data_IF_626335574768
#
_entry.id   IF_626335574768
#
_cell.length_a   1.000
_cell.length_b   1.000
_cell.length_c   1.000
_cell.angle_alpha   90.00
_cell.angle_beta   90.00
_cell.angle_gamma   90.00
#
_symmetry.space_group_name_H-M   'P 1'
#
loop_
_entity.id
_entity.type
_entity.pdbx_description
1 polymer ?
#
# COMPACT_ATOMS: atom_id res chain seq x y z
N UNK A 1 -21.96 -17.86 8.51
CA UNK A 1 -21.19 -16.59 8.53
C UNK A 1 -20.16 -17.24 9.33
N UNK A 2 -20.40 -18.08 9.91
CA UNK A 2 -19.42 -18.72 11.02
C UNK A 2 -18.08 -19.84 10.35
N UNK A 3 -18.75 -20.55 9.08
CA UNK A 3 -18.05 -21.66 8.62
C UNK A 3 -16.80 -20.62 7.05
N UNK A 4 -17.53 -19.22 7.13
CA UNK A 4 -16.40 -18.57 6.08
C UNK A 4 -15.11 -17.88 7.67
N UNK A 5 -15.44 -17.66 8.29
CA UNK A 5 -14.37 -17.65 8.83
C UNK A 5 -13.28 -18.66 9.85
N UNK A 6 -14.19 -20.00 9.55
CA UNK A 6 -13.16 -21.32 9.58
C UNK A 6 -12.50 -21.18 8.39
N UNK A 7 -12.77 -21.34 7.29
CA UNK A 7 -12.06 -21.16 6.01
C UNK A 7 -10.47 -20.70 5.94
N UNK A 8 -11.21 -19.10 6.33
CA UNK A 8 -9.93 -18.32 6.31
C UNK A 8 -8.78 -18.39 7.80
N UNK A 9 -8.76 -19.74 8.47
CA UNK A 9 -8.38 -19.61 9.87
C UNK A 9 -8.25 -18.92 10.15
N UNK A 10 -8.81 -18.03 10.67
CA UNK A 10 -8.89 -16.88 11.88
C UNK A 10 -9.25 -17.16 13.33
N UNK A 11 -8.77 -18.30 13.56
CA UNK A 11 -8.71 -18.93 15.04
C UNK A 11 -8.82 -17.88 16.44
N UNK A 12 -7.99 -16.69 16.25
CA UNK A 12 -8.40 -15.62 17.17
C UNK A 12 -9.70 -15.36 17.35
N UNK A 13 -10.29 -14.93 18.34
CA UNK A 13 -11.65 -14.24 18.80
C UNK A 13 -11.33 -13.10 18.41
N UNK A 14 -10.25 -12.31 18.42
CA UNK A 14 -10.07 -10.53 18.09
C UNK A 14 -9.92 -10.34 16.82
N UNK A 15 -10.48 -11.14 15.70
CA UNK A 15 -9.86 -10.55 14.25
C UNK A 15 -11.15 -10.66 13.88
N UNK A 16 -12.75 -10.38 14.47
CA UNK A 16 -14.05 -9.98 13.47
C UNK A 16 -14.50 -8.87 13.46
N UNK A 17 -13.23 -8.10 12.36
CA UNK A 17 -14.03 -7.46 11.79
C UNK A 17 -14.85 -7.17 10.67
N UNK A 18 -15.94 -6.49 10.93
CA UNK A 18 -17.08 -6.52 9.32
C UNK A 18 -16.21 -5.98 8.78
N UNK A 19 -15.91 -4.58 8.74
CA UNK A 19 -14.88 -3.84 8.06
C UNK A 19 -13.79 -4.54 7.14
N UNK A 20 -12.98 -5.10 7.82
CA UNK A 20 -11.76 -5.97 7.49
C UNK A 20 -12.74 -7.48 6.16
N UNK A 21 -13.70 -8.02 6.90
CA UNK A 21 -14.40 -8.51 5.77
C UNK A 21 -14.82 -8.30 4.42
N UNK A 22 -15.55 -6.90 4.86
CA UNK A 22 -16.69 -6.08 3.88
C UNK A 22 -14.68 -5.89 2.65
N UNK A 23 -13.94 -5.43 3.66
CA UNK A 23 -12.69 -4.37 2.26
C UNK A 23 -12.33 -5.46 1.51
N UNK A 24 -11.76 -7.06 1.99
CA UNK A 24 -11.53 -8.17 1.48
C UNK A 24 -12.88 -8.88 0.26
N UNK A 25 -14.01 -8.79 0.65
CA UNK A 25 -14.75 -9.05 -0.41
C UNK A 25 -14.88 -7.96 -1.19
N UNK A 26 -14.65 -6.65 -1.03
CA UNK A 26 -14.92 -5.30 -2.10
C UNK A 26 -13.42 -5.76 -2.61
N UNK A 27 -12.33 -6.34 -2.46
CA UNK A 27 -11.18 -6.19 -3.17
C UNK A 27 -10.92 -7.58 -4.25
N UNK A 28 -11.39 -8.50 -3.52
CA UNK A 28 -11.56 -9.63 -3.97
C UNK A 28 -12.05 -10.10 -5.27
N UNK A 29 -13.59 -9.40 -4.88
CA UNK A 29 -15.01 -8.81 -5.93
C UNK A 29 -14.10 -7.80 -7.19
N UNK A 30 -13.56 -6.96 -6.66
CA UNK A 30 -12.29 -6.38 -7.73
C UNK A 30 -11.84 -6.90 -8.44
N UNK A 31 -11.00 -8.15 -8.08
CA UNK A 31 -10.20 -9.39 -8.73
C UNK A 31 -11.21 -10.06 -9.87
N UNK A 32 -12.30 -10.19 -8.96
CA UNK A 32 -13.09 -11.61 -9.86
C UNK A 32 -13.01 -11.11 -11.58
N UNK A 33 -13.02 -10.40 -11.69
CA UNK A 33 -12.30 -9.62 -13.51
C UNK A 33 -11.30 -10.78 -14.40
N UNK A 34 -10.16 -11.12 -13.30
CA UNK A 34 -9.06 -11.71 -14.14
C UNK A 34 -8.67 -12.99 -14.37
N UNK A 35 -9.80 -13.46 -14.22
CA UNK A 35 -10.03 -15.15 -15.23
C UNK A 35 -10.92 -15.08 -16.30
N UNK A 36 -11.55 -13.88 -16.57
CA UNK A 36 -11.88 -13.75 -17.40
C UNK A 36 -11.45 -13.21 -18.95
N UNK A 37 -10.50 -12.47 -17.80
CA UNK A 37 -9.37 -11.02 -18.73
C UNK A 37 -8.32 -12.50 -19.47
N UNK A 38 -7.81 -13.15 -18.75
CA UNK A 38 -7.00 -14.00 -19.21
C UNK A 38 -7.35 -15.65 -20.35
N UNK A 39 -8.43 -15.43 -19.90
CA UNK A 39 -8.97 -16.36 -21.56
C UNK A 39 -8.85 -15.51 -22.99
N UNK A 40 -8.82 -14.38 -22.94
CA UNK A 40 -8.96 -13.74 -23.85
C UNK A 40 -7.90 -12.91 -24.70
N UNK A 41 -6.35 -13.79 -24.06
CA UNK A 41 -5.41 -14.02 -25.17
C UNK A 41 -5.35 -14.21 -26.91
N UNK A 42 -6.29 -14.44 -27.27
CA UNK A 42 -6.43 -14.74 -28.59
C UNK A 42 -7.04 -13.63 -29.51
N UNK A 43 -6.52 -13.15 -30.75
CA UNK A 43 -6.61 -12.36 -31.76
C UNK A 43 -7.76 -12.29 -32.27
N UNK A 44 -9.45 -12.76 -31.90
CA UNK A 44 -10.52 -13.16 -32.61
C UNK A 44 -11.81 -12.13 -31.96
N UNK A 45 -12.34 -11.49 -33.20
CA UNK A 45 -13.36 -10.39 -32.75
C UNK A 45 -13.87 -10.79 -32.14
N UNK A 46 -14.82 -11.91 -31.65
CA UNK A 46 -15.65 -12.50 -31.09
C UNK A 46 -15.39 -12.37 -29.55
N UNK A 47 -13.82 -12.98 -28.97
CA UNK A 47 -13.37 -12.69 -27.91
C UNK A 47 -13.50 -11.39 -27.28
N UNK A 48 -12.99 -10.17 -28.18
CA UNK A 48 -13.71 -9.13 -27.77
C UNK A 48 -14.47 -8.48 -27.67
N UNK A 49 -15.89 -9.22 -27.93
CA UNK A 49 -17.13 -8.88 -27.56
C UNK A 49 -17.47 -9.61 -26.41
N UNK A 50 -17.41 -10.93 -26.38
CA UNK A 50 -17.17 -11.50 -24.81
C UNK A 50 -16.47 -10.81 -23.75
N UNK A 51 -15.68 -10.35 -23.89
CA UNK A 51 -14.53 -9.32 -22.85
C UNK A 51 -15.84 -8.39 -22.57
N UNK A 52 -16.30 -7.08 -23.75
CA UNK A 52 -17.04 -5.94 -23.15
C UNK A 52 -17.86 -6.91 -22.43
N UNK A 53 -18.51 -7.45 -22.76
CA UNK A 53 -20.07 -8.21 -22.01
C UNK A 53 -19.63 -9.02 -20.75
N UNK A 54 -18.69 -9.18 -20.55
CA UNK A 54 -17.43 -9.83 -19.23
C UNK A 54 -17.48 -9.07 -18.68
N UNK A 55 -16.67 -8.00 -18.90
CA UNK A 55 -16.21 -7.03 -18.07
C UNK A 55 -17.32 -6.23 -17.88
N UNK A 56 -18.45 -5.84 -18.91
CA UNK A 56 -19.53 -4.82 -17.91
C UNK A 56 -20.54 -5.79 -17.33
N UNK A 57 -20.81 -7.03 -17.25
CA UNK A 57 -21.36 -8.01 -16.59
C UNK A 57 -20.60 -7.92 -15.11
N UNK A 58 -19.21 -8.54 -14.53
CA UNK A 58 -18.58 -7.86 -13.64
C UNK A 58 -18.67 -6.75 -13.49
N UNK A 59 -18.03 -5.38 -13.91
CA UNK A 59 -18.71 -4.36 -13.32
C UNK A 59 -20.03 -3.85 -13.16
N UNK A 60 -21.03 -4.73 -13.39
CA UNK A 60 -22.01 -4.66 -12.99
C UNK A 60 -22.86 -5.37 -11.42
N UNK A 61 -22.28 -6.91 -11.99
CA UNK A 61 -22.96 -8.01 -10.94
C UNK A 61 -22.06 -7.81 -9.36
N UNK A 62 -20.41 -7.68 -9.42
CA UNK A 62 -20.15 -7.64 -8.38
C UNK A 62 -20.01 -6.52 -7.37
N UNK A 63 -20.51 -5.26 -7.91
CA UNK A 63 -20.85 -3.89 -7.19
C UNK A 63 -22.33 -4.60 -6.76
N UNK A 64 -23.17 -5.27 -7.13
CA UNK A 64 -24.20 -5.39 -6.50
C UNK A 64 -24.56 -6.31 -5.81
N UNK A 65 -23.24 -7.74 -5.47
CA UNK A 65 -23.38 -8.31 -4.72
C UNK A 65 -22.65 -7.33 -3.70
N UNK A 66 -21.89 -6.93 -3.81
CA UNK A 66 -20.94 -6.05 -2.50
C UNK A 66 -22.17 -5.09 -2.08
N UNK A 67 -22.96 -4.44 -2.70
CA UNK A 67 -23.92 -3.12 -2.45
C UNK A 67 -24.76 -4.59 -1.07
N UNK A 68 -25.22 -5.69 -1.79
CA UNK A 68 -26.31 -6.65 -0.80
C UNK A 68 -25.46 -6.96 0.71
N UNK A 69 -24.27 -7.10 0.49
CA UNK A 69 -23.55 -7.38 1.43
C UNK A 69 -23.07 -6.75 2.91
N UNK A 70 -22.76 -5.20 2.43
CA UNK A 70 -22.70 -4.01 2.93
C UNK A 70 -23.99 -3.66 3.44
N UNK A 71 -25.62 -3.80 2.92
CA UNK A 71 -26.53 -3.36 3.72
C UNK A 71 -27.28 -4.45 4.55
N UNK A 72 -26.46 -5.73 4.47
CA UNK A 72 -26.71 -6.68 5.69
C UNK A 72 -26.66 -6.18 7.20
N UNK A 73 -24.83 -5.59 7.40
CA UNK A 73 -24.49 -5.93 8.38
C UNK A 73 -23.87 -4.46 9.08
N UNK A 74 -24.95 -3.43 8.74
CA UNK A 74 -24.61 -1.78 8.91
C UNK A 74 -24.63 -1.77 10.34
N UNK A 75 -24.72 -2.44 11.49
CA UNK A 75 -25.18 -2.02 12.38
C UNK A 75 -23.45 -2.07 13.35
N UNK A 76 -22.84 -3.22 13.12
CA UNK A 76 -21.84 -3.59 13.15
C UNK A 76 -20.90 -2.87 12.85
N UNK A 77 -20.17 -2.56 11.72
CA UNK A 77 -19.59 -1.27 10.55
C UNK A 77 -19.43 -0.22 11.21
N UNK A 78 -17.62 -0.01 11.44
CA UNK A 78 -17.35 1.44 12.21
C UNK A 78 -16.86 2.80 10.82
N UNK A 79 -16.66 1.38 10.06
CA UNK A 79 -15.47 2.10 8.71
C UNK A 79 -16.60 2.45 7.12
N UNK A 80 -17.66 2.55 7.49
CA UNK A 80 -18.87 2.76 6.38
C UNK A 80 -18.68 2.26 5.27
N UNK A 81 -19.37 1.18 6.00
CA UNK A 81 -19.56 0.00 4.53
C UNK A 81 -19.81 0.27 3.11
N UNK A 82 -20.48 1.12 2.71
CA UNK A 82 -20.35 1.06 0.97
C UNK A 82 -19.29 2.27 0.91
N UNK A 83 -18.66 3.09 1.57
CA UNK A 83 -17.35 3.77 1.24
C UNK A 83 -15.94 3.14 1.37
N UNK A 84 -15.75 2.00 2.42
CA UNK A 84 -14.95 0.83 2.54
C UNK A 84 -15.16 -0.12 1.35
N UNK A 85 -16.08 -0.51 1.17
CA UNK A 85 -16.26 -1.58 -0.02
C UNK A 85 -16.19 -0.95 -1.52
N UNK A 86 -16.82 0.22 -1.79
CA UNK A 86 -16.53 0.95 -3.02
C UNK A 86 -14.98 0.79 -3.45
N UNK A 87 -14.52 1.75 -2.29
CA UNK A 87 -12.48 1.97 -2.39
C UNK A 87 -12.01 0.54 -2.38
N UNK A 88 -11.89 -0.44 -1.55
CA UNK A 88 -11.34 -1.89 -1.85
C UNK A 88 -11.91 -2.15 -2.86
N UNK A 89 -13.21 -2.38 -3.81
CA UNK A 89 -13.34 -2.63 -5.06
C UNK A 89 -13.12 -2.37 -6.57
N UNK A 90 -12.61 -0.63 -6.38
CA UNK A 90 -11.89 0.10 -7.30
C UNK A 90 -10.45 -0.31 -6.99
N UNK A 91 -9.37 -0.59 -6.04
CA UNK A 91 -8.76 -1.03 -5.52
C UNK A 91 -7.93 -2.28 -6.31
N UNK A 92 -9.46 -3.19 -5.91
CA UNK A 92 -9.09 -4.71 -6.46
C UNK A 92 -9.35 -4.73 -8.14
N UNK A 93 -10.09 -3.84 -8.86
CA UNK A 93 -10.41 -3.61 -10.20
C UNK A 93 -8.61 -3.07 -10.93
N UNK A 94 -8.27 -1.97 -10.09
CA UNK A 94 -7.28 -1.73 -10.29
C UNK A 94 -5.70 -2.83 -10.17
N UNK A 95 -5.70 -3.11 -9.53
CA UNK A 95 -5.03 -4.15 -9.24
C UNK A 95 -5.11 -5.45 -10.64
N UNK A 96 -5.89 -6.12 -10.39
CA UNK A 96 -6.50 -7.23 -11.95
C UNK A 96 -6.68 -6.24 -13.07
N UNK A 97 -6.60 -5.33 -13.62
CA UNK A 97 -6.42 -4.47 -15.09
C UNK A 97 -4.53 -4.47 -14.60
N UNK A 98 -3.80 -3.86 -14.01
CA UNK A 98 -2.43 -3.80 -13.95
C UNK A 98 -2.01 -5.54 -14.34
N UNK A 99 -2.57 -6.69 -13.55
CA UNK A 99 -2.16 -7.92 -13.47
C UNK A 99 -2.08 -8.72 -14.84
N UNK A 100 -3.15 -8.10 -15.52
CA UNK A 100 -3.52 -8.19 -16.85
C UNK A 100 -2.03 -7.58 -17.63
N UNK A 101 -2.22 -6.29 -17.71
CA UNK A 101 -1.46 -5.62 -18.19
C UNK A 101 -0.16 -6.02 -18.63
N UNK A 102 0.61 -6.64 -17.00
CA UNK A 102 2.25 -7.25 -17.22
C UNK A 102 1.97 -8.51 -17.44
N UNK A 103 1.01 -9.21 -18.50
CA UNK A 103 0.76 -10.40 -18.76
C UNK A 103 0.89 -10.54 -20.36
N UNK A 104 -0.20 -9.08 -20.42
CA UNK A 104 0.11 -8.56 -22.29
C UNK A 104 1.55 -8.28 -22.84
N UNK A 105 2.16 -7.74 -21.51
CA UNK A 105 3.45 -7.13 -21.84
C UNK A 105 4.38 -7.72 -22.31
N UNK A 106 4.16 -9.16 -21.68
CA UNK A 106 5.32 -10.68 -21.92
C UNK A 106 4.94 -10.78 -23.75
N UNK A 107 3.86 -10.37 -23.93
CA UNK A 107 3.66 -10.50 -25.75
C UNK A 107 3.89 -9.14 -26.41
N UNK A 108 4.22 -7.88 -25.92
CA UNK A 108 4.17 -7.08 -26.46
C UNK A 108 5.55 -6.66 -27.12
N UNK A 109 5.40 -5.83 -28.59
CA UNK A 109 6.92 -5.11 -28.65
C UNK A 109 8.18 -4.71 -27.85
N UNK A 110 7.22 -3.99 -26.65
CA UNK A 110 8.20 -3.27 -25.76
C UNK A 110 8.06 -3.70 -24.21
N UNK A 111 7.90 -4.94 -24.30
CA UNK A 111 7.68 -5.89 -22.95
C UNK A 111 7.97 -5.19 -21.64
N UNK A 112 9.27 -4.61 -21.48
CA UNK A 112 9.72 -4.22 -19.93
C UNK A 112 9.25 -3.07 -19.95
N UNK A 113 8.61 -1.76 -20.99
CA UNK A 113 7.88 -0.77 -20.49
C UNK A 113 6.25 -1.25 -19.53
N UNK A 114 5.56 -2.06 -20.41
CA UNK A 114 4.35 -2.09 -19.86
C UNK A 114 4.36 -3.21 -18.73
N UNK A 115 5.64 -3.63 -18.70
CA UNK A 115 5.65 -4.21 -17.39
C UNK A 115 6.01 -3.90 -16.16
N UNK A 116 7.21 -2.71 -16.22
CA UNK A 116 7.52 -2.06 -15.23
C UNK A 116 6.59 -1.18 -14.46
N UNK A 117 5.67 -0.50 -15.73
CA UNK A 117 4.58 -0.01 -15.05
C UNK A 117 3.28 -0.98 -14.37
N UNK A 118 2.88 -1.63 -15.14
CA UNK A 118 1.87 -2.39 -14.55
C UNK A 118 2.51 -3.25 -12.90
N UNK A 119 3.75 -3.47 -12.73
CA UNK A 119 3.95 -3.90 -11.33
C UNK A 119 3.90 -2.70 -10.37
N UNK A 120 4.50 -1.33 -10.89
CA UNK A 120 3.74 -0.23 -10.04
C UNK A 120 2.36 -0.27 -9.39
N UNK A 121 1.53 -0.64 -10.82
CA UNK A 121 0.24 0.12 -10.03
C UNK A 121 -0.66 -0.95 -9.28
N UNK A 122 0.15 -2.64 -9.89
CA UNK A 122 -0.51 -3.82 -8.93
C UNK A 122 0.29 -3.38 -7.14
N UNK A 123 1.62 -2.96 -6.99
CA UNK A 123 1.82 -2.34 -5.97
C UNK A 123 1.23 -1.43 -5.23
N UNK A 124 1.09 -0.04 -6.02
CA UNK A 124 0.34 0.97 -5.18
C UNK A 124 -1.15 0.29 -4.75
N UNK A 125 -1.95 -0.23 -5.50
CA UNK A 125 -3.15 -0.63 -5.15
C UNK A 125 -3.01 -1.42 -4.47
N UNK A 126 -2.03 -2.47 -4.30
CA UNK A 126 -2.11 -3.32 -2.95
C UNK A 126 -1.69 -2.71 -1.80
N UNK A 127 -0.53 -1.47 -1.80
CA UNK A 127 -0.25 -1.05 -0.27
C UNK A 127 -1.42 -0.44 0.26
N UNK A 128 -2.57 0.37 -0.95
CA UNK A 128 -3.87 1.31 -0.27
C UNK A 128 -4.35 0.30 0.30
N UNK A 129 -4.27 -0.65 -0.18
CA UNK A 129 -5.74 -2.24 0.40
C UNK A 129 -5.26 -2.65 1.88
N UNK A 130 -4.49 -2.67 1.41
CA UNK A 130 -3.72 -3.66 2.64
C UNK A 130 -3.47 -2.83 3.65
N UNK A 131 -2.99 -1.25 3.75
CA UNK A 131 -3.24 -0.51 4.66
C UNK A 131 -4.47 -0.51 5.94
N UNK A 132 -5.49 -0.07 4.75
CA UNK A 132 -6.83 -0.46 5.63
C UNK A 132 -7.23 -1.68 6.38
N UNK A 133 -6.76 -2.66 5.55
CA UNK A 133 -7.18 -4.31 5.82
C UNK A 133 -6.28 -4.42 7.03
N UNK A 134 -5.26 -4.18 7.24
CA UNK A 134 -4.45 -4.79 8.42
C UNK A 134 -4.58 -3.94 9.34
N UNK A 135 -4.96 -2.52 9.26
CA UNK A 135 -5.63 -1.63 10.33
C UNK A 135 -7.10 -2.11 11.15
N UNK A 136 -8.34 -2.37 9.90
CA UNK A 136 -9.27 -3.13 10.13
C UNK A 136 -9.21 -4.51 10.68
N UNK A 137 -8.08 -5.31 10.68
CA UNK A 137 -7.98 -6.69 11.28
C UNK A 137 -7.27 -6.09 12.81
N UNK A 138 -6.78 -5.21 12.86
CA UNK A 138 -5.51 -5.90 14.28
C UNK A 138 -6.15 -4.25 15.25
N UNK A 139 -6.60 -3.01 14.43
CA UNK A 139 -6.94 -1.70 15.02
C UNK A 139 -8.22 -1.23 14.72
N UNK A 140 -9.10 -2.25 14.67
CA UNK A 140 -10.68 -1.84 14.18
C UNK A 140 -11.25 -0.39 14.91
N UNK A 141 -10.84 -0.33 16.27
CA UNK A 141 -11.30 1.13 17.07
C UNK A 141 -10.87 2.47 16.59
N UNK A 142 -9.52 2.36 15.63
CA UNK A 142 -9.31 3.65 14.92
C UNK A 142 -9.12 3.45 13.35
N UNK A 143 -10.10 2.67 13.22
CA UNK A 143 -10.55 2.44 11.52
C UNK A 143 -11.36 3.80 10.96
N UNK A 144 -10.84 3.90 10.00
CA UNK A 144 -11.30 5.06 9.13
C UNK A 144 -11.10 5.21 7.56
N UNK A 145 -12.21 5.48 6.60
CA UNK A 145 -11.88 4.92 5.30
C UNK A 145 -10.77 6.05 4.92
N UNK A 146 -10.92 6.89 5.21
CA UNK A 146 -9.12 7.65 5.19
C UNK A 146 -7.96 6.73 5.33
N UNK A 147 -7.69 5.75 5.60
CA UNK A 147 -6.66 4.61 6.16
C UNK A 147 -6.44 4.17 4.88
N UNK A 148 -7.38 4.28 3.91
CA UNK A 148 -6.99 3.57 2.46
C UNK A 148 -5.74 4.64 1.55
N UNK A 149 -5.75 5.89 2.35
CA UNK A 149 -4.44 6.69 2.33
C UNK A 149 -4.38 7.18 1.01
N UNK A 150 -5.57 7.49 -0.15
CA UNK A 150 -5.80 7.42 -1.69
C UNK A 150 -5.54 9.52 -1.75
N UNK A 151 -5.79 9.98 -0.92
CA UNK A 151 -6.02 10.73 -1.26
C UNK A 151 -5.61 11.92 0.04
N UNK A 152 -4.87 11.43 0.68
CA UNK A 152 -4.60 11.76 2.27
C UNK A 152 -3.54 13.67 2.30
N UNK A 153 -3.09 14.06 0.67
CA UNK A 153 -2.57 15.40 0.99
C UNK A 153 -2.40 15.80 -0.99
N UNK A 154 -2.26 16.80 -1.14
CA UNK A 154 -2.26 17.52 -2.73
C UNK A 154 -0.90 16.82 -2.78
N UNK A 155 0.21 17.19 -2.07
CA UNK A 155 1.63 16.82 -2.48
C UNK A 155 1.65 15.26 -2.63
N UNK A 156 0.82 14.03 -2.06
CA UNK A 156 0.82 12.80 -2.19
C UNK A 156 0.49 12.71 -3.96
N UNK A 157 -0.71 13.22 -3.76
CA UNK A 157 -1.34 13.17 -5.79
C UNK A 157 -0.34 13.61 -7.00
N UNK A 158 -0.24 14.79 -6.35
CA UNK A 158 1.29 15.64 -7.09
C UNK A 158 2.25 14.78 -7.43
N UNK A 159 2.74 14.19 -6.24
CA UNK A 159 3.87 12.95 -6.45
C UNK A 159 3.55 11.99 -6.97
N UNK A 160 2.29 11.40 -7.39
CA UNK A 160 1.74 10.27 -8.27
C UNK A 160 1.86 10.59 -9.41
N UNK A 161 0.87 11.55 -9.65
CA UNK A 161 1.23 12.35 -11.32
C UNK A 161 2.60 12.37 -11.40
N UNK A 162 3.59 13.34 -10.59
CA UNK A 162 4.60 13.27 -11.46
C UNK A 162 5.63 12.08 -11.36
N UNK A 163 5.10 11.30 -10.86
CA UNK A 163 5.40 9.72 -11.07
C UNK A 163 5.43 8.90 -12.38
N UNK A 164 4.11 9.41 -12.52
CA UNK A 164 3.40 8.65 -13.87
C UNK A 164 4.35 9.30 -14.90
N UNK A 165 3.98 10.88 -14.90
CA UNK A 165 4.17 11.51 -16.00
C UNK A 165 6.02 11.63 -16.41
N UNK A 166 6.63 11.45 -15.39
CA UNK A 166 7.93 11.29 -15.66
C UNK A 166 8.10 9.53 -16.50
N UNK A 167 8.00 9.03 -15.97
CA UNK A 167 7.86 7.80 -16.36
C UNK A 167 7.29 7.36 -17.94
N UNK A 168 6.38 8.26 -18.60
CA UNK A 168 5.77 7.86 -19.78
C UNK A 168 6.39 8.78 -20.76
N UNK A 169 6.87 9.89 -20.02
CA UNK A 169 7.74 10.71 -20.81
C UNK A 169 8.77 10.69 -21.20
N UNK A 170 9.98 10.04 -20.45
CA UNK A 170 11.40 9.48 -20.34
C UNK A 170 11.05 8.23 -21.97
N UNK A 171 9.80 7.41 -21.18
CA UNK A 171 9.71 6.07 -22.16
C UNK A 171 9.17 6.58 -23.40
N UNK A 172 8.78 7.32 -23.88
CA UNK A 172 8.29 7.56 -24.96
C UNK A 172 8.85 8.96 -25.61
N UNK A 173 9.62 9.90 -25.05
CA UNK A 173 9.84 11.04 -25.60
C UNK A 173 11.93 10.94 -26.02
N UNK A 174 12.21 10.24 -24.96
CA UNK A 174 13.82 10.17 -25.31
C UNK A 174 14.23 9.12 -26.14
N UNK A 175 13.49 8.28 -26.52
CA UNK A 175 13.89 7.15 -27.26
C UNK A 175 14.30 8.48 -28.93
N UNK A 176 12.95 8.77 -28.55
CA UNK A 176 12.69 9.74 -30.32
C UNK A 176 13.61 10.92 -30.60
N UNK A 177 14.03 11.45 -29.27
CA UNK A 177 14.31 12.76 -29.08
C UNK A 177 16.41 12.22 -29.57
N UNK A 178 16.74 11.40 -28.51
CA UNK A 178 18.01 10.69 -28.03
C UNK A 178 18.21 9.24 -28.80
N UNK A 179 18.12 9.18 -30.09
CA UNK A 179 17.96 7.67 -31.43
C UNK A 179 18.92 6.70 -31.09
N UNK A 180 20.16 7.47 -30.88
CA UNK A 180 21.62 7.02 -30.15
C UNK A 180 21.41 6.61 -28.59
N UNK A 181 20.96 7.14 -27.95
CA UNK A 181 20.61 6.64 -26.22
C UNK A 181 20.16 5.82 -26.00
N UNK A 182 20.68 4.57 -26.19
CA UNK A 182 20.22 2.94 -25.40
C UNK A 182 20.27 2.99 -24.48
N UNK A 183 19.43 3.62 -23.49
CA UNK A 183 19.33 3.13 -22.12
C UNK A 183 18.14 2.23 -21.92
N UNK A 184 19.01 0.67 -22.05
CA UNK A 184 18.12 -0.32 -21.21
C UNK A 184 18.32 -0.33 -19.95
N UNK A 185 17.34 0.30 -19.34
CA UNK A 185 17.17 0.28 -17.77
C UNK A 185 17.13 -1.21 -17.62
N UNK A 186 18.16 -1.66 -17.04
CA UNK A 186 19.01 -3.24 -16.43
C UNK A 186 17.41 -3.78 -15.76
N UNK A 187 17.38 -4.53 -16.27
CA UNK A 187 16.00 -5.68 -15.37
C UNK A 187 16.42 -5.85 -14.01
N UNK A 188 17.39 -5.76 -13.43
CA UNK A 188 18.22 -6.68 -12.34
C UNK A 188 18.00 -5.08 -11.62
N UNK A 189 17.66 -3.96 -12.11
CA UNK A 189 17.64 -2.46 -11.15
C UNK A 189 15.81 -2.62 -10.95
N UNK A 190 14.98 -2.85 -12.12
CA UNK A 190 13.73 -3.20 -11.69
C UNK A 190 13.35 -4.21 -10.60
N UNK A 191 13.71 -5.74 -10.48
CA UNK A 191 13.84 -6.40 -9.80
C UNK A 191 14.42 -6.22 -8.47
N UNK A 192 15.37 -5.21 -8.43
CA UNK A 192 16.08 -4.42 -7.16
C UNK A 192 14.68 -3.72 -6.63
N UNK A 193 14.08 -2.64 -7.09
CA UNK A 193 13.11 -1.75 -7.03
C UNK A 193 11.78 -2.86 -6.47
N UNK A 194 11.40 -3.61 -7.43
CA UNK A 194 10.49 -5.10 -6.61
C UNK A 194 10.53 -5.32 -5.01
N UNK A 195 11.92 -5.62 -5.58
CA UNK A 195 12.21 -6.56 -3.96
C UNK A 195 12.11 -5.43 -2.49
N UNK A 196 12.79 -4.46 -2.73
CA UNK A 196 12.48 -2.86 -1.91
C UNK A 196 11.04 -2.48 -1.74
N UNK A 197 10.56 -2.57 -2.60
CA UNK A 197 8.81 -2.34 -2.34
C UNK A 197 8.43 -3.72 -1.69
N UNK A 198 8.61 -5.11 -1.58
CA UNK A 198 8.15 -6.00 -0.99
C UNK A 198 8.77 -6.10 0.28
N UNK A 199 9.68 -5.59 0.32
CA UNK A 199 10.83 -5.35 1.67
C UNK A 199 10.11 -4.89 2.69
N UNK A 200 9.85 -2.97 1.87
CA UNK A 200 9.31 -1.92 2.29
C UNK A 200 7.68 -2.57 3.05
N UNK A 201 7.01 -3.10 2.28
CA UNK A 201 5.57 -3.43 2.13
C UNK A 201 5.82 -4.62 3.65
N UNK A 202 6.07 -5.13 3.25
CA UNK A 202 6.37 -6.64 4.77
C UNK A 202 6.84 -5.97 5.88
N UNK A 203 7.75 -5.10 5.95
CA UNK A 203 8.18 -4.34 7.06
C UNK A 203 7.02 -3.40 8.05
N UNK A 204 6.34 -2.63 7.13
CA UNK A 204 5.27 -1.58 7.28
C UNK A 204 3.81 -2.59 8.03
N UNK A 205 3.56 -3.85 7.09
CA UNK A 205 3.06 -4.84 7.78
C UNK A 205 2.82 -4.71 9.00
N UNK A 206 3.88 -5.66 9.14
CA UNK A 206 4.44 -6.13 10.62
C UNK A 206 4.91 -5.13 11.65
N UNK A 207 4.95 -4.00 11.03
CA UNK A 207 4.65 -2.80 12.89
C UNK A 207 3.35 -2.25 12.86
N UNK A 208 2.25 -3.01 11.71
CA UNK A 208 1.43 -2.49 12.37
C UNK A 208 0.79 -3.59 12.86
N UNK A 209 1.13 -4.61 12.11
CA UNK A 209 0.63 -6.07 13.40
C UNK A 209 1.08 -6.17 14.97
N UNK A 210 2.36 -5.88 14.81
CA UNK A 210 2.89 -5.91 15.96
C UNK A 210 2.91 -4.82 17.42
N UNK A 211 2.11 -3.30 16.88
CA UNK A 211 2.15 -2.48 17.70
C UNK A 211 0.19 -2.91 17.78
N UNK A 212 -0.29 -3.10 16.72
CA UNK A 212 -2.06 -3.72 16.86
C UNK A 212 -2.73 -2.36 17.26
N UNK A 213 -3.10 -1.96 18.49
CA UNK A 213 -4.16 -1.41 19.07
C UNK A 213 -3.27 0.15 19.58
N UNK A 214 -1.70 -0.02 19.53
CA UNK A 214 -1.14 0.81 19.66
C UNK A 214 -0.57 1.92 18.38
N UNK A 215 -0.66 1.01 17.44
CA UNK A 215 -1.00 2.01 16.10
C UNK A 215 -2.05 2.90 15.77
N UNK A 216 -1.00 4.03 14.99
CA UNK A 216 -1.80 5.39 14.94
C UNK A 216 -1.24 5.81 13.51
N UNK A 217 -2.40 6.03 12.41
CA UNK A 217 -1.91 6.88 11.01
C UNK A 217 -1.76 8.24 11.55
N UNK A 218 -1.99 8.50 12.69
CA UNK A 218 -1.55 10.07 12.92
C UNK A 218 -0.53 10.07 14.02
N UNK A 219 0.06 10.79 14.98
CA UNK A 219 0.96 11.19 15.82
C UNK A 219 0.52 11.75 16.91
N UNK A 220 0.02 10.39 17.82
CA UNK A 220 -1.04 11.06 18.56
C UNK A 220 -0.36 11.74 19.63
N UNK A 221 -0.93 13.38 20.36
CA UNK A 221 -0.30 14.07 21.13
C UNK A 221 -0.49 13.69 22.48
N UNK A 222 -1.98 12.90 23.11
CA UNK A 222 -2.04 12.63 23.94
C UNK A 222 -2.16 10.90 24.21
N UNK A 223 -1.82 10.85 25.40
CA UNK A 223 -1.41 9.23 26.07
C UNK A 223 -3.15 8.51 26.11
N UNK A 224 -3.36 7.67 26.09
CA UNK A 224 -4.49 6.72 25.94
C UNK A 224 -4.16 5.97 27.20
N UNK A 225 -5.47 5.46 27.79
CA UNK A 225 -4.88 4.90 29.04
C UNK A 225 -4.61 2.85 28.85
N UNK A 226 -5.07 2.78 27.84
CA UNK A 226 -4.59 1.70 26.92
C UNK A 226 -3.12 1.52 26.15
N UNK A 227 -2.64 2.55 25.92
CA UNK A 227 -1.12 3.17 25.40
C UNK A 227 0.14 2.55 26.00
N UNK A 228 0.70 1.08 25.40
CA UNK A 228 1.53 0.77 25.96
C UNK A 228 2.85 0.81 24.83
N UNK A 229 3.91 0.83 25.54
CA UNK A 229 5.33 0.77 24.77
C UNK A 229 5.80 -0.23 24.27
N UNK A 230 5.84 -0.20 22.54
CA UNK A 230 5.89 -1.74 21.87
C UNK A 230 7.30 -1.92 21.94
N UNK A 231 8.42 -2.98 22.63
CA UNK A 231 9.96 -3.18 22.04
C UNK A 231 10.08 -4.36 21.40
N UNK A 232 9.26 -5.50 20.91
CA UNK A 232 9.23 -6.54 20.73
C UNK A 232 8.98 -6.96 18.94
N UNK A 233 9.09 -7.82 18.32
CA UNK A 233 9.29 -8.10 17.26
C UNK A 233 10.27 -6.86 16.07
N UNK A 234 9.68 -6.46 14.96
CA UNK A 234 10.14 -5.47 14.39
C UNK A 234 10.38 -4.50 15.01
N UNK A 235 9.82 -4.14 16.23
CA UNK A 235 10.43 -2.94 16.96
C UNK A 235 11.65 -3.13 17.76
N UNK A 236 12.33 -4.32 17.86
CA UNK A 236 13.44 -4.50 18.04
C UNK A 236 14.80 -4.14 17.28
N UNK A 237 14.46 -4.49 16.17
CA UNK A 237 15.33 -3.33 15.00
C UNK A 237 15.43 -2.39 14.58
N UNK A 238 14.14 -1.69 14.88
CA UNK A 238 14.31 -0.15 14.79
C UNK A 238 12.68 0.42 15.46
N UNK A 239 13.23 1.43 16.37
CA UNK A 239 12.11 2.19 17.03
C UNK A 239 10.95 2.60 15.91
N UNK A 240 11.28 2.84 14.64
CA UNK A 240 10.37 3.66 13.72
C UNK A 240 9.77 2.72 12.53
N UNK A 241 9.68 1.38 12.47
CA UNK A 241 9.62 0.67 11.26
C UNK A 241 8.97 0.39 10.62
N UNK A 242 7.35 1.19 10.80
CA UNK A 242 6.61 1.82 9.81
C UNK A 242 7.17 2.68 8.89
N UNK A 243 7.51 3.61 9.30
CA UNK A 243 8.19 4.69 8.86
C UNK A 243 9.24 4.23 7.67
N UNK A 244 10.09 3.09 8.20
CA UNK A 244 11.05 2.21 7.44
C UNK A 244 10.51 1.67 6.03
N UNK A 245 9.53 1.19 6.53
CA UNK A 245 8.72 0.46 5.54
C UNK A 245 8.36 1.31 3.98
N UNK A 246 7.87 2.14 4.65
CA UNK A 246 7.16 3.37 3.75
C UNK A 246 8.55 4.02 2.83
N UNK A 247 9.36 4.42 3.71
CA UNK A 247 10.71 5.24 3.44
C UNK A 247 11.04 4.30 2.20
N UNK A 248 11.51 3.19 2.24
CA UNK A 248 12.09 2.21 1.19
C UNK A 248 11.11 1.68 0.17
N UNK A 249 10.17 1.28 0.42
CA UNK A 249 8.54 1.03 -0.35
C UNK A 249 8.45 2.03 -1.47
N UNK A 250 8.11 3.73 -1.38
CA UNK A 250 8.45 4.47 -1.96
C UNK A 250 9.47 5.16 -2.57
N UNK A 251 11.04 4.61 -2.53
CA UNK A 251 12.29 4.73 -3.35
C UNK A 251 11.85 3.73 -3.92
N UNK A 252 11.74 2.37 -3.39
CA UNK A 252 11.38 1.56 -4.39
C UNK A 252 10.88 1.71 -5.38
N UNK A 253 9.34 2.20 -5.75
CA UNK A 253 8.72 2.72 -6.86
C UNK A 253 9.88 3.33 -7.60
N UNK A 254 10.25 3.92 -7.48
CA UNK A 254 10.88 4.93 -8.49
C UNK A 254 12.29 4.02 -8.82
N UNK A 255 12.68 3.40 -7.88
CA UNK A 255 13.80 2.18 -8.60
C UNK A 255 13.08 1.34 -9.75
N UNK A 256 12.01 0.84 -9.13
CA UNK A 256 11.40 0.16 -10.14
C UNK A 256 10.98 0.71 -11.58
N UNK A 257 10.64 2.07 -11.41
CA UNK A 257 10.31 2.94 -13.01
C UNK A 257 11.40 2.75 -13.77
N UNK A 258 12.42 3.17 -12.56
CA UNK A 258 13.88 3.78 -13.26
C UNK A 258 13.40 5.52 -13.42
N UNK A 259 13.00 6.29 -12.83
CA UNK A 259 12.41 7.65 -12.51
C UNK A 259 13.72 8.30 -11.66
N UNK A 260 14.77 9.03 -12.70
CA UNK A 260 15.93 9.38 -11.77
C UNK A 260 15.53 10.92 -10.96
N UNK A 261 14.53 11.46 -11.39
CA UNK A 261 14.01 13.05 -10.97
C UNK A 261 13.24 12.21 -9.72
N UNK A 262 12.16 11.72 -9.83
CA UNK A 262 11.17 11.04 -8.97
C UNK A 262 12.09 10.47 -7.89
N UNK A 263 12.74 9.38 -8.16
CA UNK A 263 13.80 8.84 -7.48
C UNK A 263 14.37 9.62 -5.74
N UNK A 264 15.08 10.97 -6.87
CA UNK A 264 15.71 12.09 -5.69
C UNK A 264 14.71 12.52 -5.14
N UNK A 265 13.69 13.01 -6.04
CA UNK A 265 12.73 13.96 -5.24
C UNK A 265 11.64 13.34 -3.91
N UNK A 266 11.31 11.85 -4.17
CA UNK A 266 10.88 10.93 -3.04
C UNK A 266 11.25 10.57 -1.68
N UNK A 267 12.94 10.30 -2.03
CA UNK A 267 13.99 10.20 -1.13
C UNK A 267 14.27 11.50 -0.56
N UNK A 268 14.08 12.52 -0.82
CA UNK A 268 14.81 14.10 -0.41
C UNK A 268 13.65 14.31 0.73
N UNK A 269 12.00 14.64 -0.06
CA UNK A 269 11.49 14.74 0.74
C UNK A 269 10.45 13.74 1.73
N UNK A 270 10.72 12.89 0.98
CA UNK A 270 10.15 11.51 2.26
C UNK A 270 11.69 11.19 3.47
N UNK A 271 12.41 11.45 3.39
CA UNK A 271 13.88 11.77 3.94
C UNK A 271 12.89 12.75 5.31
N UNK A 272 12.81 13.84 4.22
CA UNK A 272 12.66 15.38 5.42
C UNK A 272 11.29 15.24 6.13
N UNK A 273 10.36 14.86 5.71
CA UNK A 273 8.87 14.27 6.41
C UNK A 273 9.02 13.57 7.49
N UNK A 274 9.60 12.44 7.04
CA UNK A 274 9.96 11.58 8.23
C UNK A 274 10.76 12.02 9.44
N UNK A 275 11.96 13.00 9.25
CA UNK A 275 13.14 13.54 10.27
C UNK A 275 12.03 14.50 10.99
N UNK A 276 11.27 15.47 10.25
CA UNK A 276 10.35 16.16 11.21
C UNK A 276 9.36 14.98 12.23
N UNK A 277 8.50 14.07 11.53
CA UNK A 277 7.70 13.65 12.04
C UNK A 277 8.00 12.77 13.35
N UNK A 278 9.54 11.81 13.07
CA UNK A 278 9.80 11.71 14.21
C UNK A 278 10.42 12.50 15.21
N UNK A 279 11.00 13.24 15.11
CA UNK A 279 11.07 14.45 16.03
C UNK A 279 9.76 14.50 16.99
N UNK A 280 8.82 14.82 16.23
CA UNK A 280 7.58 15.31 16.98
C UNK A 280 7.13 13.90 17.60
N UNK A 281 6.98 12.74 17.04
CA UNK A 281 6.60 11.52 18.00
C UNK A 281 7.21 11.20 18.73
N UNK A 282 9.09 10.87 18.98
CA UNK A 282 9.42 10.91 19.95
C UNK A 282 9.51 12.01 21.25
N UNK A 283 9.25 13.47 20.97
CA UNK A 283 8.85 14.09 22.34
C UNK A 283 7.58 13.91 23.10
N UNK A 284 6.76 13.16 21.96
CA UNK A 284 5.49 12.85 22.79
C UNK A 284 5.85 11.15 23.46
N UNK A 285 6.35 10.65 22.90
CA UNK A 285 6.49 9.23 23.51
C UNK A 285 7.21 9.48 25.06
N UNK A 286 8.70 10.35 24.94
CA UNK A 286 9.69 10.80 26.14
C UNK A 286 8.41 10.86 26.97
N UNK A 287 7.35 11.97 26.92
CA UNK A 287 6.26 12.02 27.56
C UNK A 287 5.53 11.67 28.27
N UNK A 288 5.00 10.13 27.03
CA UNK A 288 4.10 9.30 28.17
C UNK A 288 5.10 8.65 28.57
N UNK A 289 6.30 8.08 28.33
CA UNK A 289 6.35 6.66 28.83
C UNK A 289 8.10 7.11 29.77
N UNK A 290 8.74 8.53 29.83
CA UNK A 290 9.72 8.53 30.49
C UNK A 290 10.81 7.78 30.01
N UNK A 291 11.71 7.55 31.06
CA UNK A 291 13.39 6.83 31.08
C UNK A 291 12.50 5.18 30.09
N UNK A 292 11.65 5.11 30.47
CA UNK A 292 11.10 3.20 29.88
C UNK A 292 11.63 3.63 28.04
N UNK A 293 11.28 4.59 27.71
CA UNK A 293 11.37 5.09 25.98
C UNK A 293 12.94 5.75 25.82
N UNK A 294 13.56 6.32 26.92
CA UNK A 294 15.12 6.40 26.95
C UNK A 294 16.13 5.44 26.60
N UNK A 295 15.57 4.44 27.95
CA UNK A 295 16.49 3.50 27.56
C UNK A 295 16.09 2.12 26.48
N UNK A 296 14.75 2.39 26.26
CA UNK A 296 14.92 1.85 24.30
C UNK A 296 15.35 2.81 23.29
N UNK A 297 15.70 3.96 23.42
CA UNK A 297 16.56 4.64 22.09
C UNK A 297 17.83 4.64 22.66
N UNK A 298 18.65 3.83 23.77
CA UNK A 298 19.57 3.89 23.72
C UNK A 298 19.98 1.68 23.36
N UNK A 299 19.02 1.37 22.80
CA UNK A 299 19.10 0.40 22.58
C UNK A 299 19.00 0.06 20.73
N UNK A 300 18.05 0.50 20.30
CA UNK A 300 17.57 0.46 19.32
C UNK A 300 17.57 1.76 18.83
N UNK A 301 17.95 1.90 17.43
CA UNK A 301 18.21 3.03 16.33
C UNK A 301 16.92 3.33 15.74
N UNK A 302 16.40 4.38 14.80
CA UNK A 302 15.63 4.71 14.40
C UNK A 302 15.02 4.02 13.24
N UNK A 303 15.72 3.74 12.71
CA UNK A 303 16.14 2.70 11.47
C UNK A 303 16.44 3.44 9.96
N UNK A 304 16.17 4.98 10.09
CA UNK A 304 16.25 5.89 9.07
C UNK A 304 17.75 5.95 9.13
N UNK A 305 18.63 5.88 8.11
CA UNK A 305 20.23 6.44 8.42
C UNK A 305 20.28 7.99 8.70
N UNK A 306 21.14 8.50 9.21
CA UNK A 306 20.99 10.02 9.57
C UNK A 306 19.88 10.36 10.57
N UNK A 307 19.06 9.68 11.05
CA UNK A 307 17.86 10.49 12.03
C UNK A 307 18.31 9.51 13.21
N UNK A 308 18.99 10.52 14.35
CA UNK A 308 18.92 10.12 15.21
C UNK A 308 17.69 9.90 16.48
N UNK A 309 16.60 10.62 16.13
CA UNK A 309 15.64 11.54 16.93
C UNK A 309 15.57 11.91 17.56
N UNK A 310 14.68 12.25 18.68
CA UNK A 310 14.64 13.46 19.58
C UNK A 310 14.74 12.66 21.06
N UNK A 311 16.06 13.42 21.43
CA UNK A 311 16.75 13.50 22.80
C UNK A 311 16.98 14.21 23.57
N UNK A 312 16.35 14.03 25.09
CA UNK A 312 16.71 15.36 25.88
C UNK A 312 18.07 15.55 25.77
N UNK A 313 18.79 15.12 26.36
CA UNK A 313 20.31 15.53 26.51
C UNK A 313 20.83 16.03 24.74
N UNK A 314 20.40 15.77 23.78
CA UNK A 314 20.99 16.13 22.70
C UNK A 314 20.61 16.86 21.40
#
# INVERSE_FOLDING_TARGET
MYWLWDILNVRNAQFRSPDALNSLIGFVSGLGLLPFLLLLSGSNPSVLIVFCYSLGYSCLVLPLINIAFVSHDRSSQKCGGFENSSRAFFLGLVFALAVLLSLISIHSDHPKRLWAFSCYICLLSFFHWSEFYVTAVYNYANCGVDIYMLTHSPEYVMAVIACALEYWIETLCVPTMLPNYYYPFPLIVNIFGLLLCFGGEAVRKFAMITTAQNFNHYVETERRNEHQLVTSGVYSYFRHPAYVGWLYWTIGTQVLLGNPICLIGFTVVGYRFLYGRILHEERHLLYFFGHAYSQYQEKVGTGIPFIKGYRING
#
